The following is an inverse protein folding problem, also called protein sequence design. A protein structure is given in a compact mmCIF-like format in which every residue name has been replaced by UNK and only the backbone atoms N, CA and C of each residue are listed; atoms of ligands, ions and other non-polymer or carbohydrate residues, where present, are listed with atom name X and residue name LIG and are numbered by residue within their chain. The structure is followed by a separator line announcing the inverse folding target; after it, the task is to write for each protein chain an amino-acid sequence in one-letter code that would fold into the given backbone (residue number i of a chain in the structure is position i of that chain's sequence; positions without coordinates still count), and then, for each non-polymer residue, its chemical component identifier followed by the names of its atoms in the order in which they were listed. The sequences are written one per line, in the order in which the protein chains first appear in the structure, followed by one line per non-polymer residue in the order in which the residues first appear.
data_IF_962493389067
#
_entry.id   IF_962493389067
#
_cell.length_a   1.000
_cell.length_b   1.000
_cell.length_c   1.000
_cell.angle_alpha   90.00
_cell.angle_beta   90.00
_cell.angle_gamma   90.00
#
_symmetry.space_group_name_H-M   'P 1'
#
loop_
_entity.id
_entity.type
_entity.pdbx_description
1 polymer ?
#
# COMPACT_ATOMS: atom_id res chain seq x y z
N UNK A 1 -10.02 32.09 -76.55
CA UNK A 1 -11.66 32.62 -76.03
C UNK A 1 -11.11 31.83 -74.70
N UNK A 2 -10.93 32.43 -73.63
CA UNK A 2 -10.92 32.43 -72.60
C UNK A 2 -11.89 32.71 -71.14
N UNK A 3 -12.38 31.91 -70.24
CA UNK A 3 -13.11 31.92 -70.00
C UNK A 3 -12.76 31.95 -67.97
N UNK A 4 -12.47 33.01 -67.47
CA UNK A 4 -12.10 33.07 -66.19
C UNK A 4 -13.52 32.79 -65.53
N UNK A 5 -12.78 32.11 -64.07
CA UNK A 5 -13.74 31.33 -63.30
C UNK A 5 -12.91 32.57 -61.89
N UNK A 6 -13.62 32.92 -61.26
CA UNK A 6 -13.57 33.62 -60.09
C UNK A 6 -13.25 33.08 -58.90
N UNK A 7 -11.97 32.60 -58.48
CA UNK A 7 -12.06 31.68 -56.63
C UNK A 7 -12.63 32.80 -55.67
N UNK A 8 -13.75 32.30 -54.85
CA UNK A 8 -14.48 32.72 -54.23
C UNK A 8 -13.34 32.57 -52.82
N UNK A 9 -12.80 33.98 -52.15
CA UNK A 9 -12.07 33.16 -50.80
C UNK A 9 -13.04 33.07 -49.71
N UNK A 10 -13.47 31.93 -49.17
CA UNK A 10 -13.49 31.76 -47.80
C UNK A 10 -12.67 31.97 -46.98
N UNK A 11 -13.12 33.21 -45.98
CA UNK A 11 -13.03 33.86 -44.85
C UNK A 11 -13.25 32.56 -43.86
N UNK A 12 -12.20 31.89 -43.49
CA UNK A 12 -12.12 30.79 -41.86
C UNK A 12 -12.64 32.05 -41.16
N UNK A 13 -13.76 32.03 -40.34
CA UNK A 13 -13.89 32.76 -39.48
C UNK A 13 -13.13 31.91 -38.20
N UNK A 14 -13.11 32.61 -37.66
CA UNK A 14 -12.60 32.57 -35.51
C UNK A 14 -12.31 31.13 -34.88
N UNK A 15 -11.48 30.37 -34.96
CA UNK A 15 -11.38 29.34 -34.16
C UNK A 15 -11.16 30.03 -32.77
N UNK A 16 -12.54 29.91 -32.11
CA UNK A 16 -12.81 30.33 -30.58
C UNK A 16 -11.75 29.20 -29.88
N UNK A 17 -10.83 30.22 -29.44
CA UNK A 17 -9.78 29.04 -28.50
C UNK A 17 -10.04 29.03 -27.21
N UNK A 18 -10.94 27.37 -27.43
CA UNK A 18 -11.71 27.01 -25.57
C UNK A 18 -10.15 27.04 -24.67
N UNK A 19 -10.58 28.45 -23.69
CA UNK A 19 -9.93 28.86 -23.09
C UNK A 19 -9.77 27.73 -22.01
N UNK A 20 -8.37 26.87 -21.87
CA UNK A 20 -8.48 25.72 -20.81
C UNK A 20 -8.75 26.23 -19.28
N UNK A 21 -9.68 26.21 -18.90
CA UNK A 21 -10.17 26.33 -17.60
C UNK A 21 -9.21 25.67 -16.88
N UNK A 22 -7.92 26.59 -16.21
CA UNK A 22 -7.43 25.95 -15.31
C UNK A 22 -7.99 24.92 -14.45
N UNK A 23 -7.53 23.92 -14.70
CA UNK A 23 -7.87 22.82 -12.87
C UNK A 23 -7.65 23.11 -11.60
N UNK A 24 -8.10 24.02 -10.66
CA UNK A 24 -7.88 23.84 -9.58
C UNK A 24 -7.36 22.62 -8.64
N UNK A 25 -5.80 23.18 -7.87
CA UNK A 25 -5.43 22.20 -7.17
C UNK A 25 -4.93 22.60 -5.92
N UNK A 26 -4.51 21.33 -4.81
CA UNK A 26 -4.04 21.69 -3.96
C UNK A 26 -3.30 20.65 -3.45
N UNK A 27 -2.51 20.86 -2.56
CA UNK A 27 -1.50 19.89 -1.94
C UNK A 27 -2.14 19.25 -0.94
N UNK A 28 -1.75 17.48 -1.40
CA UNK A 28 -2.62 16.70 0.03
C UNK A 28 -1.82 16.74 1.19
N UNK A 29 -0.30 16.67 0.95
CA UNK A 29 0.64 17.19 2.55
C UNK A 29 0.22 18.20 3.18
N UNK A 30 -0.51 19.11 3.02
CA UNK A 30 -1.45 19.88 3.59
C UNK A 30 -2.77 19.51 4.73
N UNK A 31 -3.48 19.04 3.77
CA UNK A 31 -4.13 18.19 4.84
C UNK A 31 -4.09 17.24 5.32
N UNK A 32 -3.25 16.16 5.40
CA UNK A 32 -2.55 15.15 6.22
C UNK A 32 -1.83 16.06 7.39
N UNK A 33 -1.00 16.78 7.14
CA UNK A 33 -0.05 17.55 8.00
C UNK A 33 -1.06 17.55 9.30
N UNK A 34 -2.27 18.87 8.58
CA UNK A 34 -3.62 19.51 9.48
C UNK A 34 -4.47 18.72 10.49
N UNK A 35 -4.66 17.35 9.80
CA UNK A 35 -5.28 16.13 10.59
C UNK A 35 -4.53 15.59 11.55
N UNK A 36 -2.92 15.42 10.83
CA UNK A 36 -2.02 14.55 11.72
C UNK A 36 -1.73 15.55 13.11
N UNK A 37 -1.42 16.76 12.78
CA UNK A 37 -0.95 17.59 14.23
C UNK A 37 -2.04 17.70 15.28
N UNK A 38 -3.42 17.05 15.14
CA UNK A 38 -4.00 17.31 16.07
C UNK A 38 -3.72 15.78 16.95
N UNK A 39 -3.20 14.85 16.51
CA UNK A 39 -2.68 13.91 17.16
C UNK A 39 -1.70 13.56 17.46
N UNK A 40 -0.72 14.55 16.99
CA UNK A 40 0.79 14.51 17.61
C UNK A 40 1.28 16.25 17.22
N UNK A 41 1.35 16.78 18.32
CA UNK A 41 1.71 18.15 17.90
C UNK A 41 3.13 18.30 17.63
N UNK A 42 3.90 17.32 18.61
CA UNK A 42 5.21 17.20 18.94
C UNK A 42 5.86 16.96 17.30
N UNK A 43 5.15 16.20 16.35
CA UNK A 43 5.99 15.82 15.06
C UNK A 43 5.63 16.87 14.01
N UNK A 44 6.23 18.10 14.14
CA UNK A 44 5.94 19.22 12.97
C UNK A 44 7.02 18.82 12.09
N UNK A 45 8.03 18.10 12.00
CA UNK A 45 9.09 18.14 10.52
C UNK A 45 8.94 16.98 10.07
N UNK A 46 8.27 15.85 10.66
CA UNK A 46 8.35 14.68 9.60
C UNK A 46 8.06 14.68 8.55
N UNK A 47 8.33 14.73 7.10
CA UNK A 47 7.74 14.55 5.95
C UNK A 47 7.06 14.07 5.28
N UNK A 48 6.11 14.56 4.86
CA UNK A 48 4.34 13.74 4.84
C UNK A 48 4.67 12.40 3.36
N UNK A 49 5.67 13.20 2.68
CA UNK A 49 5.82 12.79 1.24
C UNK A 49 7.49 12.75 1.35
N UNK A 50 8.21 11.75 0.36
CA UNK A 50 9.65 11.94 0.43
C UNK A 50 9.52 12.84 -0.43
N UNK A 51 10.85 13.78 -0.40
CA UNK A 51 11.58 15.22 -1.05
C UNK A 51 12.68 14.99 -1.65
N UNK A 52 13.13 13.88 -1.66
CA UNK A 52 14.65 13.43 -1.98
C UNK A 52 15.10 13.64 -3.34
N UNK A 53 14.17 13.23 -4.08
CA UNK A 53 14.30 13.39 -5.64
C UNK A 53 13.93 14.39 -6.60
N UNK A 54 14.94 15.25 -7.52
CA UNK A 54 14.65 16.24 -8.14
C UNK A 54 13.15 16.26 -9.24
N UNK A 55 12.85 14.82 -9.21
CA UNK A 55 11.44 15.03 -10.01
C UNK A 55 9.77 14.45 -9.25
N UNK A 56 10.53 14.47 -7.64
CA UNK A 56 8.84 14.58 -6.85
C UNK A 56 7.93 15.18 -7.56
N UNK A 57 6.47 14.51 -7.81
CA UNK A 57 5.59 15.18 -8.23
C UNK A 57 4.63 15.33 -6.69
N UNK A 58 4.89 16.86 -6.24
CA UNK A 58 3.23 16.05 -4.98
C UNK A 58 1.96 15.53 -5.25
N UNK A 59 2.00 14.77 -4.23
CA UNK A 59 0.44 14.53 -4.40
C UNK A 59 -0.63 15.70 -4.40
N UNK A 60 -1.55 15.81 -5.55
CA UNK A 60 -2.23 16.78 -5.59
C UNK A 60 -3.85 16.61 -6.15
N UNK A 61 -4.43 17.06 -4.72
CA UNK A 61 -5.76 16.74 -5.10
C UNK A 61 -7.02 18.20 -6.26
N UNK A 62 -7.43 17.49 -7.00
CA UNK A 62 -7.72 18.08 -8.27
C UNK A 62 -9.10 18.47 -8.06
N UNK A 63 -9.48 19.68 -8.30
CA UNK A 63 -11.43 19.79 -8.28
C UNK A 63 -11.96 19.23 -9.94
N UNK A 64 -13.19 18.86 -8.86
CA UNK A 64 -14.11 17.99 -10.04
C UNK A 64 -13.33 16.62 -10.53
N UNK A 65 -12.70 16.16 -9.66
CA UNK A 65 -12.33 15.08 -9.99
C UNK A 65 -12.61 14.28 -8.45
N UNK A 66 -13.27 13.08 -8.59
CA UNK A 66 -12.82 11.92 -7.48
C UNK A 66 -11.44 11.63 -6.96
N UNK A 67 -11.01 12.16 -6.02
CA UNK A 67 -9.39 12.14 -5.65
C UNK A 67 -9.29 10.83 -4.95
N UNK A 68 -8.46 9.68 -5.17
CA UNK A 68 -8.26 8.60 -4.39
C UNK A 68 -6.98 8.11 -4.27
N UNK A 69 -7.39 8.03 -2.49
CA UNK A 69 -5.87 7.88 -1.86
C UNK A 69 -6.30 6.15 -1.48
N UNK A 70 -5.45 5.20 -1.45
CA UNK A 70 -5.15 4.16 -1.48
C UNK A 70 -4.71 3.65 0.15
N UNK A 71 -5.02 2.69 0.45
CA UNK A 71 -5.07 2.11 2.17
C UNK A 71 -4.35 0.73 2.18
N UNK A 72 -2.96 0.76 2.25
CA UNK A 72 -2.51 -0.58 2.36
C UNK A 72 -2.30 -0.76 3.78
N UNK A 73 -3.44 -1.04 4.40
CA UNK A 73 -2.83 -1.67 6.05
C UNK A 73 -2.05 -3.36 6.32
N UNK A 74 -1.26 -3.39 6.38
CA UNK A 74 -0.72 -4.77 6.94
C UNK A 74 0.51 -5.10 7.79
N UNK A 75 0.88 -6.37 8.28
CA UNK A 75 1.68 -6.52 9.33
C UNK A 75 2.96 -6.19 9.28
N UNK A 76 3.69 -5.60 7.44
CA UNK A 76 4.74 -5.87 7.33
C UNK A 76 6.05 -5.99 8.29
N UNK A 77 6.11 -7.46 8.65
CA UNK A 77 6.55 -7.91 9.48
C UNK A 77 7.80 -8.94 8.71
N UNK A 78 8.76 -8.80 8.37
CA UNK A 78 9.26 -7.31 7.93
C UNK A 78 8.62 -6.87 6.31
N UNK A 79 8.30 -5.64 6.22
CA UNK A 79 8.20 -5.51 5.41
C UNK A 79 9.21 -5.53 3.97
N UNK A 80 8.58 -6.00 2.93
CA UNK A 80 9.60 -6.44 1.77
C UNK A 80 8.68 -6.00 0.43
N UNK A 81 10.12 -6.09 -0.20
CA UNK A 81 9.89 -5.71 -1.99
C UNK A 81 8.37 -5.81 -2.40
N UNK A 82 7.67 -7.20 -2.32
CA UNK A 82 6.61 -7.47 -3.05
C UNK A 82 5.53 -6.42 -2.30
N UNK A 83 5.87 -5.70 -1.01
CA UNK A 83 4.72 -4.57 -0.41
C UNK A 83 4.98 -3.39 -1.59
N UNK A 84 6.16 -2.83 -2.33
CA UNK A 84 6.56 -1.88 -2.68
C UNK A 84 5.54 -2.15 -3.85
N UNK A 85 6.05 -3.40 -4.69
CA UNK A 85 5.41 -3.51 -5.85
C UNK A 85 4.44 -3.81 -6.09
N UNK A 86 3.78 -3.92 -5.11
CA UNK A 86 2.15 -4.16 -4.94
C UNK A 86 1.62 -2.42 -4.72
N UNK A 87 2.35 -1.76 -4.07
CA UNK A 87 1.73 -0.32 -4.43
C UNK A 87 2.48 0.77 -5.40
N UNK A 88 3.44 0.41 -6.13
CA UNK A 88 3.77 1.09 -7.09
C UNK A 88 2.82 0.47 -8.37
N UNK A 89 2.64 -0.87 -8.83
CA UNK A 89 1.65 -1.32 -9.64
C UNK A 89 0.12 -0.89 -9.52
N UNK A 90 -0.31 -1.00 -8.67
CA UNK A 90 -1.78 -0.24 -8.37
C UNK A 90 -1.45 1.74 -8.27
N UNK A 91 -0.69 2.09 -8.23
CA UNK A 91 -0.71 3.27 -8.44
C UNK A 91 -0.40 3.86 -9.96
N UNK A 92 0.28 3.16 -10.42
CA UNK A 92 0.62 2.78 -11.82
C UNK A 92 -0.77 2.42 -12.62
N UNK A 93 -1.18 1.63 -12.57
CA UNK A 93 -1.96 0.77 -13.50
C UNK A 93 -3.78 0.85 -13.01
N UNK A 94 -4.15 1.07 -11.44
CA UNK A 94 -5.44 1.58 -10.78
C UNK A 94 -6.66 2.00 -12.31
N UNK A 95 -6.07 2.78 -12.84
CA UNK A 95 -7.08 2.84 -13.96
C UNK A 95 -7.17 4.76 -13.76
N UNK A 96 -7.31 5.33 -15.16
CA UNK A 96 -7.66 6.66 -14.51
C UNK A 96 -9.00 6.82 -14.55
N UNK A 97 -9.79 6.09 -14.62
CA UNK A 97 -11.59 6.55 -13.85
C UNK A 97 -11.09 6.75 -12.23
N UNK A 98 -10.07 5.94 -11.66
CA UNK A 98 -9.84 6.19 -10.48
C UNK A 98 -9.34 7.55 -9.93
N UNK A 99 -8.42 8.02 -10.61
CA UNK A 99 -7.28 9.10 -10.17
C UNK A 99 -7.07 8.59 -8.85
N UNK A 100 -6.06 7.96 -8.80
CA UNK A 100 -5.36 7.74 -7.38
C UNK A 100 -4.22 8.90 -7.68
N UNK A 101 -3.93 9.41 -6.37
CA UNK A 101 -3.15 10.11 -6.41
C UNK A 101 -2.31 9.90 -5.08
N UNK A 102 -2.95 9.38 -4.50
CA UNK A 102 -1.42 8.84 -3.52
C UNK A 102 -2.23 7.65 -2.59
N UNK A 103 -0.93 6.59 -1.90
CA UNK A 103 -1.03 5.91 -0.88
C UNK A 103 -0.61 5.94 0.68
N UNK A 104 -1.23 5.50 1.62
CA UNK A 104 -1.10 5.34 3.05
C UNK A 104 -0.80 4.25 2.93
N UNK A 105 0.81 3.47 3.66
CA UNK A 105 0.59 2.54 4.45
C UNK A 105 0.39 2.50 5.82
N UNK A 106 -0.34 1.51 6.14
CA UNK A 106 -0.89 1.22 7.77
C UNK A 106 0.11 -0.13 8.42
N UNK A 107 0.87 0.36 9.41
CA UNK A 107 1.29 -0.84 9.89
C UNK A 107 0.44 -1.07 10.85
N UNK A 108 -0.11 -2.73 11.37
CA UNK A 108 -1.09 -2.49 11.88
C UNK A 108 -0.12 -3.06 13.52
N UNK A 109 -0.86 -2.55 14.37
CA UNK A 109 -0.25 -2.46 15.88
C UNK A 109 -0.06 -3.61 16.37
N UNK A 110 1.04 -3.92 17.24
CA UNK A 110 2.09 -4.85 17.60
C UNK A 110 1.04 -6.11 18.42
N UNK A 111 -0.18 -5.58 18.63
CA UNK A 111 -0.78 -6.27 19.73
C UNK A 111 -1.98 -6.86 18.71
N UNK A 112 -2.37 -6.27 17.65
CA UNK A 112 -3.30 -6.86 16.28
C UNK A 112 -1.87 -7.66 16.02
N UNK A 113 -0.77 -7.78 15.62
CA UNK A 113 -0.01 -8.44 14.95
C UNK A 113 0.37 -9.77 15.60
N UNK A 114 0.40 -9.71 16.35
CA UNK A 114 0.52 -10.61 18.21
C UNK A 114 -0.62 -11.92 17.99
N UNK A 115 -1.57 -11.42 17.44
CA UNK A 115 -2.92 -12.08 17.64
C UNK A 115 -3.19 -12.74 16.18
N UNK A 116 -2.68 -11.88 15.25
CA UNK A 116 -2.43 -12.97 13.84
C UNK A 116 -1.46 -14.21 13.62
N UNK A 117 -0.58 -14.14 14.84
CA UNK A 117 0.39 -15.40 14.75
C UNK A 117 -0.20 -16.66 15.67
N UNK A 118 -0.97 -15.84 16.46
CA UNK A 118 -1.69 -16.96 17.51
C UNK A 118 -0.70 -17.17 18.60
N UNK A 119 -0.97 -18.51 19.18
CA UNK A 119 -0.04 -19.44 20.09
C UNK A 119 1.34 -19.67 18.78
N UNK A 120 1.54 -19.50 18.33
CA UNK A 120 2.28 -19.68 17.23
C UNK A 120 3.59 -20.06 17.45
N UNK A 121 4.64 -20.60 17.95
CA UNK A 121 5.82 -20.81 18.12
C UNK A 121 6.94 -19.52 17.74
N UNK A 122 6.94 -19.14 18.99
CA UNK A 122 7.63 -17.73 19.39
C UNK A 122 7.89 -16.60 17.89
N UNK A 123 7.26 -16.06 17.10
CA UNK A 123 6.94 -15.60 15.96
C UNK A 123 7.67 -14.14 16.05
N UNK A 124 9.13 -13.99 15.56
CA UNK A 124 9.77 -12.80 15.36
C UNK A 124 8.23 -11.63 15.28
N UNK A 125 8.65 -10.97 15.94
CA UNK A 125 7.69 -9.51 15.61
C UNK A 125 8.60 -8.37 15.86
N UNK A 126 8.67 -7.93 14.72
CA UNK A 126 9.55 -6.58 14.47
C UNK A 126 8.74 -5.23 15.63
N UNK A 127 8.60 -4.68 16.03
CA UNK A 127 8.03 -3.33 16.86
C UNK A 127 7.51 -2.67 15.62
N UNK A 128 6.41 -2.12 15.85
CA UNK A 128 5.74 -1.35 15.20
C UNK A 128 6.68 0.43 14.58
N UNK A 129 7.17 0.18 15.40
CA UNK A 129 8.12 1.20 15.31
C UNK A 129 9.63 1.43 13.94
N UNK A 130 9.78 -0.12 14.17
CA UNK A 130 10.59 -0.21 13.02
C UNK A 130 10.39 -0.69 11.96
N UNK A 131 9.10 -1.50 11.98
CA UNK A 131 8.03 -1.85 10.81
C UNK A 131 7.79 -0.30 10.28
N UNK A 132 7.59 1.08 10.83
CA UNK A 132 7.44 2.35 10.08
C UNK A 132 8.75 2.36 9.62
N UNK A 133 9.62 2.67 10.53
CA UNK A 133 11.46 3.02 9.77
C UNK A 133 11.56 2.39 8.54
N UNK A 134 11.47 0.88 8.59
CA UNK A 134 11.80 -0.12 7.37
C UNK A 134 11.06 0.52 5.96
N UNK A 135 10.27 1.03 6.39
CA UNK A 135 8.86 1.81 5.49
C UNK A 135 8.85 2.73 4.69
N UNK A 136 9.39 4.01 5.63
CA UNK A 136 9.65 4.80 5.65
C UNK A 136 10.57 5.38 4.75
N UNK A 137 12.42 4.38 5.09
CA UNK A 137 13.67 4.70 4.78
C UNK A 137 14.08 4.27 3.02
N UNK A 138 13.03 3.17 3.09
CA UNK A 138 13.22 2.22 1.85
C UNK A 138 13.03 3.03 0.23
N UNK A 139 13.83 2.84 -0.31
CA UNK A 139 14.01 3.47 -1.58
C UNK A 139 12.83 2.97 -2.82
N UNK A 140 12.47 1.62 -2.35
CA UNK A 140 11.34 1.22 -3.43
C UNK A 140 10.15 1.38 -2.87
N UNK A 141 9.84 2.36 -1.99
CA UNK A 141 8.64 2.51 -1.80
C UNK A 141 8.34 3.69 -2.69
N UNK A 142 7.03 4.13 -3.39
CA UNK A 142 6.74 5.23 -4.36
C UNK A 142 6.83 6.63 -3.50
N UNK A 143 7.27 7.81 -3.70
CA UNK A 143 7.13 9.11 -3.16
C UNK A 143 6.21 9.63 -2.84
N UNK A 144 4.90 9.07 -3.10
CA UNK A 144 3.14 9.66 -3.50
C UNK A 144 2.77 8.27 -1.89
N UNK A 145 4.07 7.66 -1.69
CA UNK A 145 3.51 7.08 -0.53
C UNK A 145 3.36 7.22 1.22
N UNK A 146 2.58 7.47 1.81
CA UNK A 146 2.71 7.98 3.27
C UNK A 146 2.64 6.90 4.13
N UNK A 147 3.23 6.53 5.55
CA UNK A 147 3.38 5.67 6.29
C UNK A 147 2.58 6.27 7.58
N UNK A 148 1.72 5.48 7.67
CA UNK A 148 1.42 5.80 9.16
C UNK A 148 1.67 5.61 10.35
N UNK A 149 2.00 6.15 11.50
CA UNK A 149 2.93 5.58 12.61
C UNK A 149 1.88 5.43 13.64
N UNK A 150 0.66 6.46 13.99
CA UNK A 150 0.25 6.29 14.99
C UNK A 150 -0.71 5.04 15.66
N UNK A 151 -1.38 4.93 16.53
CA UNK A 151 -1.87 3.78 16.70
C UNK A 151 -3.53 3.25 16.17
N UNK A 152 -3.41 2.12 15.77
CA UNK A 152 -4.45 1.85 14.67
C UNK A 152 -6.14 2.17 15.29
N UNK A 153 -6.34 2.77 16.57
CA UNK A 153 -7.35 3.42 17.23
C UNK A 153 -7.61 4.57 16.85
N UNK A 154 -6.72 5.26 16.89
CA UNK A 154 -6.86 6.55 16.25
C UNK A 154 -6.85 6.96 14.70
N UNK A 155 -6.61 6.31 14.03
CA UNK A 155 -6.73 6.10 12.27
C UNK A 155 -8.23 6.48 11.68
N UNK A 156 -9.04 6.28 12.68
CA UNK A 156 -10.87 6.17 12.17
C UNK A 156 -10.73 8.03 12.63
N UNK A 157 -10.85 8.67 13.64
CA UNK A 157 -10.60 9.95 13.81
C UNK A 157 -9.87 11.05 12.71
N UNK A 158 -8.48 10.16 12.71
CA UNK A 158 -7.49 11.05 11.48
C UNK A 158 -8.22 11.23 10.26
N UNK A 159 -8.63 9.71 9.73
CA UNK A 159 -9.30 9.73 8.49
C UNK A 159 -10.92 10.50 8.48
N UNK A 160 -11.44 10.52 9.59
CA UNK A 160 -12.39 11.83 9.40
C UNK A 160 -12.28 12.87 9.57
N UNK A 161 -11.15 13.41 10.17
CA UNK A 161 -10.44 14.89 9.97
C UNK A 161 -9.73 15.01 8.75
N UNK A 162 -9.24 13.80 7.95
CA UNK A 162 -8.42 14.69 6.72
C UNK A 162 -10.11 14.72 5.56
N UNK A 163 -10.68 14.11 5.39
CA UNK A 163 -11.66 13.82 5.28
C UNK A 163 -12.71 15.16 4.78
N UNK A 164 -12.56 15.78 5.92
CA UNK A 164 -13.54 17.04 6.46
C UNK A 164 -12.58 18.01 5.50
N UNK A 165 -11.54 18.46 6.33
CA UNK A 165 -10.80 19.46 5.76
C UNK A 165 -10.60 19.16 4.12
N UNK A 166 -10.08 18.37 3.19
CA UNK A 166 -10.11 18.36 1.85
C UNK A 166 -11.76 18.76 1.64
N UNK A 167 -12.67 18.10 2.21
CA UNK A 167 -14.23 18.44 1.58
C UNK A 167 -14.30 19.71 1.75
N UNK A 168 -14.56 20.41 2.76
CA UNK A 168 -14.74 22.06 3.11
C UNK A 168 -14.07 22.94 2.28
N UNK A 169 -13.00 22.46 1.77
CA UNK A 169 -12.07 23.09 0.64
C UNK A 169 -12.57 22.80 -0.56
N UNK A 170 -13.78 22.09 -0.94
CA UNK A 170 -14.53 21.75 -2.20
C UNK A 170 -13.61 20.68 -3.26
N UNK A 171 -12.80 20.23 -2.59
CA UNK A 171 -12.78 18.34 -3.35
C UNK A 171 -12.99 17.60 -2.37
N UNK A 172 -13.44 16.56 -3.08
CA UNK A 172 -13.78 15.34 -3.38
C UNK A 172 -12.76 14.08 -3.36
N UNK A 173 -12.59 13.55 -2.15
CA UNK A 173 -11.96 12.52 -1.68
C UNK A 173 -12.48 11.11 -2.03
N UNK A 174 -11.98 10.07 -1.82
CA UNK A 174 -12.32 8.72 -1.74
C UNK A 174 -10.94 7.87 -1.07
N UNK A 175 -11.26 6.71 -0.67
CA UNK A 175 -10.56 6.01 0.14
C UNK A 175 -10.99 4.49 -0.24
N UNK A 176 -9.85 3.53 -0.78
CA UNK A 176 -9.67 2.09 -1.04
C UNK A 176 -9.11 1.77 -0.50
N UNK A 177 -8.99 0.56 -0.15
CA UNK A 177 -7.94 -0.46 0.22
C UNK A 177 -7.20 -1.19 -0.53
N UNK A 178 -6.17 -1.25 -0.18
CA UNK A 178 -5.29 -2.49 -1.51
C UNK A 178 -5.15 -3.55 -0.93
N UNK A 179 -4.85 -4.78 -1.30
CA UNK A 179 -4.70 -6.34 -0.80
C UNK A 179 -3.93 -6.76 -1.78
N UNK A 180 -3.26 -8.12 -1.75
CA UNK A 180 -2.82 -9.07 -2.56
C UNK A 180 -4.09 -10.14 -2.33
N UNK A 181 -3.39 -10.91 -3.49
CA UNK A 181 -5.04 -11.92 -4.18
C UNK A 181 -4.79 -13.05 -2.36
N UNK A 182 -3.79 -13.17 -2.18
CA UNK A 182 -4.32 -14.29 -0.29
C UNK A 182 -5.35 -13.15 0.24
N UNK A 183 -6.00 -12.08 0.04
CA UNK A 183 -6.64 -11.84 0.85
C UNK A 183 -8.15 -12.12 0.31
N UNK A 184 -8.46 -12.58 -0.73
CA UNK A 184 -9.85 -13.02 -1.26
C UNK A 184 -9.69 -14.56 -1.63
N UNK A 185 -10.34 -15.66 -0.50
CA UNK A 185 -10.62 -16.57 -0.14
C UNK A 185 -11.85 -16.90 -1.14
N UNK A 186 -12.13 -18.43 -1.57
CA UNK A 186 -12.83 -18.77 -2.04
C UNK A 186 -14.41 -18.59 -1.33
N UNK A 187 -14.60 -18.48 -0.30
CA UNK A 187 -15.30 -18.35 1.14
C UNK A 187 -15.54 -16.63 1.71
N UNK A 188 -14.93 -16.31 1.39
CA UNK A 188 -14.44 -15.16 1.91
C UNK A 188 -14.11 -13.71 1.26
N UNK A 189 -13.93 -12.69 1.01
CA UNK A 189 -13.45 -11.60 0.90
C UNK A 189 -12.76 -10.50 2.21
N UNK A 190 -12.00 -9.69 2.14
CA UNK A 190 -11.33 -9.03 3.50
C UNK A 190 -11.95 -8.17 3.10
N UNK A 191 -12.93 -7.27 4.30
CA UNK A 191 -13.87 -6.46 4.24
C UNK A 191 -12.54 -5.14 4.80
N UNK A 192 -13.08 -3.97 3.28
CA UNK A 192 -12.66 -3.17 3.66
C UNK A 192 -12.77 -2.07 4.89
N UNK A 193 -14.35 -2.36 5.10
CA UNK A 193 -14.99 -1.62 6.56
C UNK A 193 -14.05 -1.46 7.20
N UNK A 194 -13.65 -2.34 8.08
CA UNK A 194 -12.47 -2.01 8.90
C UNK A 194 -11.75 -0.62 9.00
N UNK A 195 -11.30 -0.43 7.90
CA UNK A 195 -10.74 0.89 7.36
C UNK A 195 -11.76 1.87 7.15
N UNK A 196 -12.87 1.62 7.18
CA UNK A 196 -13.81 2.67 6.89
C UNK A 196 -13.96 3.00 5.20
N UNK A 197 -13.38 1.87 4.48
CA UNK A 197 -14.04 1.73 2.77
C UNK A 197 -14.84 0.49 2.38
N UNK A 198 -15.45 1.23 1.02
CA UNK A 198 -16.57 0.27 0.85
C UNK A 198 -15.98 -0.26 -0.46
N UNK A 199 -14.89 -0.10 -0.71
CA UNK A 199 -13.96 -0.68 -1.88
C UNK A 199 -12.66 -1.01 -1.78
N UNK A 200 -12.53 -2.00 -2.64
CA UNK A 200 -11.18 -2.44 -2.46
C UNK A 200 -10.42 -2.73 -4.12
N UNK A 201 -8.69 -2.91 -4.05
CA UNK A 201 -8.23 -2.80 -5.00
C UNK A 201 -7.42 -4.43 -4.86
N UNK A 202 -7.57 -5.12 -5.59
CA UNK A 202 -7.24 -6.66 -5.92
C UNK A 202 -5.90 -6.52 -6.45
N UNK A 203 -4.67 -6.55 -6.72
CA UNK A 203 -3.64 -6.72 -7.46
C UNK A 203 -2.72 -8.08 -7.00
N UNK A 204 -2.32 -8.63 -8.26
CA UNK A 204 -1.51 -9.98 -8.30
C UNK A 204 0.04 -9.30 -8.70
N UNK A 205 0.50 -8.58 -8.24
CA UNK A 205 1.62 -7.63 -8.84
C UNK A 205 2.54 -8.10 -7.80
N UNK A 206 1.91 -8.39 -6.42
CA UNK A 206 3.59 -8.91 -5.52
C UNK A 206 3.11 -10.47 -5.30
N UNK A 207 2.46 -11.17 -5.97
CA UNK A 207 2.23 -12.73 -6.09
C UNK A 207 1.47 -12.99 -7.31
N UNK A 208 1.67 -13.53 -7.77
CA UNK A 208 0.71 -14.81 -8.65
C UNK A 208 -1.06 -14.81 -7.87
N UNK A 209 -1.91 -15.16 -9.02
CA UNK A 209 -3.09 -15.61 -8.54
C UNK A 209 -3.34 -16.90 -8.07
N UNK A 210 -2.61 -17.68 -8.61
CA UNK A 210 -2.56 -18.99 -8.69
C UNK A 210 -2.03 -19.65 -7.49
N UNK A 211 -2.85 -19.03 -5.91
CA UNK A 211 -2.84 -19.89 -4.90
C UNK A 211 -3.30 -21.35 -5.14
N UNK A 212 -4.49 -21.40 -6.14
CA UNK A 212 -5.02 -22.65 -5.86
C UNK A 212 -5.37 -22.46 -7.76
N UNK A 213 -5.28 -24.34 -8.14
CA UNK A 213 -5.24 -23.84 -9.80
C UNK A 213 -6.60 -23.46 -9.68
N UNK A 214 -6.83 -22.68 -10.73
CA UNK A 214 -8.25 -22.21 -11.67
C UNK A 214 -8.69 -20.87 -10.87
N UNK A 215 -8.13 -20.15 -9.81
CA UNK A 215 -8.89 -18.93 -9.25
C UNK A 215 -8.08 -17.95 -9.71
N UNK A 216 -7.29 -17.72 -10.66
CA UNK A 216 -7.35 -16.63 -11.67
C UNK A 216 -8.36 -16.60 -12.93
N UNK A 217 -9.29 -17.59 -12.55
CA UNK A 217 -10.73 -17.14 -13.34
C UNK A 217 -11.96 -17.00 -12.58
N UNK A 218 -11.78 -17.14 -11.49
CA UNK A 218 -12.46 -16.98 -10.33
C UNK A 218 -12.23 -15.35 -9.84
N UNK A 219 -11.01 -14.84 -9.92
CA UNK A 219 -10.71 -13.32 -9.52
C UNK A 219 -11.79 -12.20 -10.33
N UNK A 220 -11.27 -12.93 -11.27
CA UNK A 220 -12.44 -11.55 -12.68
C UNK A 220 -13.41 -11.73 -12.27
N UNK A 221 -14.17 -12.87 -11.98
CA UNK A 221 -15.47 -13.36 -11.64
C UNK A 221 -16.20 -12.52 -10.47
N UNK A 222 -15.01 -12.79 -9.36
CA UNK A 222 -15.53 -12.21 -8.43
C UNK A 222 -15.42 -10.51 -7.96
N UNK A 223 -14.22 -10.12 -9.00
CA UNK A 223 -14.36 -8.75 -8.67
C UNK A 223 -15.71 -7.95 -9.69
N UNK A 224 -15.60 -6.52 -8.88
CA UNK A 224 -17.42 -5.75 -9.33
C UNK A 224 -18.10 -6.03 -7.95
N UNK A 225 -19.14 -5.67 -8.05
CA UNK A 225 -20.34 -5.94 -6.96
C UNK A 225 -20.86 -6.69 -6.71
N UNK A 226 -20.15 -6.87 -5.09
CA UNK A 226 -20.52 -8.15 -4.20
C UNK A 226 -21.48 -8.20 -3.80
N UNK A 227 -22.78 -9.36 -4.07
CA UNK A 227 -23.98 -10.32 -4.02
C UNK A 227 -24.14 -10.06 -2.73
N UNK A 228 -25.31 -9.56 -1.94
CA UNK A 228 -25.20 -9.82 -0.50
C UNK A 228 -24.86 -8.88 0.40
N UNK A 229 -23.60 -8.42 -0.03
CA UNK A 229 -22.93 -6.99 0.87
C UNK A 229 -23.52 -5.45 0.49
N UNK A 230 -24.15 -4.98 0.10
CA UNK A 230 -24.40 -3.71 -0.25
C UNK A 230 -23.48 -2.81 -0.40
N UNK A 231 -22.99 -2.13 -1.19
CA UNK A 231 -21.43 -1.10 -1.28
C UNK A 231 -20.26 -1.79 -1.19
N UNK A 232 -20.01 -2.88 -1.35
CA UNK A 232 -18.40 -3.62 -1.69
C UNK A 232 -18.71 -3.88 -2.90
N UNK A 233 -17.08 -2.88 -3.47
CA UNK A 233 -16.71 -2.92 -4.58
C UNK A 233 -15.53 -3.53 -4.48
N UNK A 234 -15.46 -4.81 -5.55
CA UNK A 234 -13.92 -4.84 -6.10
C UNK A 234 -13.28 -4.91 -7.17
N UNK A 235 -11.89 -3.89 -7.37
CA UNK A 235 -11.53 -3.95 -8.71
C UNK A 235 -10.41 -4.83 -8.56
N UNK A 236 -10.07 -5.72 -9.83
CA UNK A 236 -8.89 -6.29 -9.99
C UNK A 236 -7.80 -5.46 -11.04
N UNK A 237 -6.38 -5.23 -10.31
CA UNK A 237 -5.61 -5.00 -11.14
C UNK A 237 -4.62 -5.63 -11.48
N UNK A 238 -4.61 -6.76 -12.99
CA UNK A 238 -3.73 -7.77 -12.85
C UNK A 238 -2.33 -6.82 -13.29
N UNK A 239 -1.38 -7.98 -13.11
CA UNK A 239 -0.07 -7.67 -13.44
C UNK A 239 0.02 -7.65 -14.88
N UNK A 240 0.48 -6.37 -15.47
CA UNK A 240 0.90 -6.32 -17.18
C UNK A 240 2.16 -6.59 -17.32
N UNK A 241 3.30 -6.36 -16.43
CA UNK A 241 4.86 -5.67 -16.95
C UNK A 241 5.26 -6.95 -16.78
N UNK A 242 5.94 -7.72 -17.56
CA UNK A 242 7.30 -8.69 -17.73
C UNK A 242 7.24 -9.61 -16.83
N UNK A 243 8.50 -9.84 -16.78
CA UNK A 243 8.70 -11.06 -15.83
C UNK A 243 7.97 -10.21 -14.63
N UNK A 244 6.95 -11.15 -13.32
CA UNK A 244 7.14 -11.21 -12.23
C UNK A 244 8.67 -11.52 -11.19
N UNK A 245 9.05 -10.64 -10.86
CA UNK A 245 10.17 -10.63 -9.33
C UNK A 245 9.41 -11.93 -8.47
N UNK A 246 10.68 -12.96 -8.08
CA UNK A 246 10.48 -14.06 -6.85
C UNK A 246 9.23 -13.54 -6.07
N UNK A 247 8.41 -14.62 -6.24
CA UNK A 247 7.86 -14.36 -4.44
C UNK A 247 8.27 -14.35 -3.79
N UNK A 248 8.17 -13.11 -2.21
CA UNK A 248 8.36 -13.32 -1.28
C UNK A 248 7.34 -13.09 0.04
N UNK A 249 7.35 -13.27 0.74
CA UNK A 249 6.39 -13.04 2.22
C UNK A 249 6.80 -13.01 3.06
N UNK A 250 6.64 -12.20 3.99
CA UNK A 250 6.70 -11.61 5.33
C UNK A 250 7.51 -13.01 5.74
N UNK A 251 6.39 -14.22 6.03
CA UNK A 251 6.77 -15.52 6.18
C UNK A 251 8.17 -16.28 6.13
N UNK A 252 8.21 -16.15 4.79
CA UNK A 252 10.00 -16.84 4.06
C UNK A 252 11.04 -15.47 4.83
N UNK A 253 10.65 -14.76 4.55
CA UNK A 253 11.43 -13.55 5.54
C UNK A 253 11.67 -13.64 7.00
N UNK A 254 10.92 -13.72 7.51
CA UNK A 254 10.99 -14.54 9.05
C UNK A 254 11.68 -16.00 9.26
N UNK A 255 11.65 -16.80 8.32
CA UNK A 255 12.06 -17.88 7.94
C UNK A 255 13.89 -18.15 7.88
N UNK A 256 13.85 -17.41 6.83
CA UNK A 256 15.40 -16.71 6.68
C UNK A 256 16.29 -16.44 8.04
N UNK A 257 15.26 -15.36 8.64
CA UNK A 257 16.21 -14.45 9.75
C UNK A 257 16.31 -15.52 10.65
N UNK A 258 15.57 -16.57 11.21
CA UNK A 258 15.72 -17.39 12.00
C UNK A 258 16.85 -18.52 11.70
N UNK A 259 16.85 -18.97 10.13
CA UNK A 259 17.89 -20.14 9.59
C UNK A 259 19.34 -19.36 9.71
N UNK A 260 19.73 -18.41 9.37
CA UNK A 260 20.83 -17.41 9.40
C UNK A 260 21.37 -17.88 10.71
N UNK A 261 22.73 -17.89 10.62
CA UNK A 261 23.75 -17.29 11.79
C UNK A 261 24.22 -16.20 11.48
N UNK A 262 23.92 -15.30 12.60
CA UNK A 262 24.74 -13.78 12.80
C UNK A 262 25.50 -13.50 11.71
N UNK A 263 26.63 -14.53 11.45
CA UNK A 263 27.96 -14.36 10.85
C UNK A 263 27.45 -14.16 9.44
N UNK A 264 26.34 -14.55 9.08
CA UNK A 264 26.29 -15.13 7.69
C UNK A 264 25.02 -13.92 7.12
N UNK A 265 24.15 -13.40 8.32
CA UNK A 265 23.07 -12.50 7.67
C UNK A 265 24.14 -11.00 7.20
N UNK A 266 24.89 -10.25 7.55
CA UNK A 266 26.17 -9.57 6.86
C UNK A 266 26.24 -9.80 5.62
N UNK A 267 26.10 -11.19 5.24
CA UNK A 267 26.44 -11.49 3.85
C UNK A 267 24.94 -12.04 3.03
N UNK A 268 24.18 -11.69 3.42
CA UNK A 268 23.13 -12.93 2.78
C UNK A 268 22.49 -12.11 2.30
N UNK A 269 22.85 -12.39 0.99
CA UNK A 269 22.55 -12.49 -0.54
C UNK A 269 20.82 -12.71 -0.73
N UNK A 270 20.25 -13.50 0.57
CA UNK A 270 19.10 -13.94 0.83
C UNK A 270 18.13 -12.60 1.07
N UNK A 271 18.48 -11.81 1.67
CA UNK A 271 17.57 -10.69 2.53
C UNK A 271 17.83 -9.56 1.38
N UNK A 272 19.16 -9.55 1.62
CA UNK A 272 19.31 -8.49 0.43
C UNK A 272 18.79 -8.64 -1.38
N UNK A 273 17.99 -7.80 -1.48
CA UNK A 273 16.94 -7.50 -2.75
C UNK A 273 15.80 -7.61 -2.09
N UNK A 274 15.60 -8.94 -1.41
CA UNK A 274 14.15 -8.77 -0.76
C UNK A 274 13.87 -7.67 0.91
N UNK A 275 14.34 -7.96 1.88
CA UNK A 275 13.67 -6.76 2.44
C UNK A 275 13.95 -5.13 1.94
N UNK A 276 12.76 -4.38 2.40
CA UNK A 276 12.70 -3.31 2.40
C UNK A 276 14.53 -3.16 3.39
N UNK A 277 14.83 -1.86 3.57
CA UNK A 277 16.18 -1.31 4.19
C UNK A 277 16.64 -2.52 4.55
N UNK A 278 16.87 -3.69 4.16
CA UNK A 278 18.11 -4.87 4.46
C UNK A 278 19.16 -4.49 5.60
N UNK A 279 19.98 -3.62 5.60
CA UNK A 279 20.29 -2.94 6.31
C UNK A 279 20.13 -2.77 7.85
N UNK A 280 19.42 -1.75 7.66
CA UNK A 280 18.82 -1.66 8.83
C UNK A 280 18.17 -2.63 9.95
N UNK A 281 17.35 -3.68 9.00
CA UNK A 281 16.65 -4.92 9.78
C UNK A 281 17.81 -5.84 10.22
N UNK A 282 19.02 -6.08 9.06
CA UNK A 282 20.03 -6.78 9.56
C UNK A 282 20.99 -6.30 11.15
N UNK A 283 20.74 -4.89 11.31
CA UNK A 283 21.24 -4.12 12.28
C UNK A 283 20.47 -4.47 13.61
N UNK A 284 18.82 -4.65 13.66
CA UNK A 284 17.92 -4.73 14.63
C UNK A 284 18.31 -6.03 14.74
N UNK A 285 18.54 -7.23 14.12
CA UNK A 285 18.05 -8.40 13.92
C UNK A 285 19.84 -8.89 14.93
N UNK A 286 20.83 -8.28 14.87
CA UNK A 286 22.15 -8.60 15.36
C UNK A 286 21.93 -8.23 16.71
N UNK A 287 21.33 -6.93 17.05
CA UNK A 287 21.37 -6.30 18.34
C UNK A 287 20.23 -7.67 19.30
N UNK A 288 18.95 -7.66 18.83
CA UNK A 288 17.63 -8.09 19.45
C UNK A 288 17.89 -10.19 19.64
N UNK A 289 18.34 -10.23 18.56
CA UNK A 289 18.32 -11.86 18.45
C UNK A 289 19.33 -12.37 18.90
N UNK A 290 20.27 -12.46 19.82
CA UNK A 290 20.79 -12.66 20.51
C UNK A 290 20.72 -13.18 21.54
N UNK A 291 20.09 -11.91 22.65
CA UNK A 291 18.92 -12.69 23.62
C UNK A 291 17.91 -13.59 23.83
N UNK A 292 16.98 -13.43 22.21
CA UNK A 292 15.97 -14.51 22.40
C UNK A 292 16.66 -15.71 21.89
N UNK A 293 17.52 -16.18 21.07
CA UNK A 293 18.49 -17.33 20.60
C UNK A 293 19.06 -18.07 22.19
N UNK A 294 19.05 -17.23 23.23
CA UNK A 294 19.13 -17.83 24.28
C UNK A 294 18.18 -18.56 25.00
N UNK A 295 16.89 -17.69 25.52
CA UNK A 295 15.50 -17.83 25.77
C UNK A 295 14.81 -19.05 24.89
N UNK A 296 15.21 -19.42 23.70
CA UNK A 296 14.56 -20.77 22.99
C UNK A 296 15.19 -21.91 23.27
N UNK A 297 16.28 -22.31 24.22
CA UNK A 297 17.35 -22.90 24.14
C UNK A 297 16.60 -23.98 25.19
N UNK A 298 15.64 -23.81 26.18
CA UNK A 298 14.81 -24.27 27.09
C UNK A 298 14.01 -25.32 26.12
N UNK A 299 14.35 -26.92 26.15
CA UNK A 299 13.53 -27.64 25.73
C UNK A 299 11.94 -27.91 25.69
N UNK A 300 11.22 -27.64 25.54
CA UNK A 300 10.07 -27.82 25.32
C UNK A 300 9.57 -29.55 25.77
N UNK A 301 9.46 -30.17 26.25
CA UNK A 301 8.82 -31.45 25.87
C UNK A 301 7.62 -31.25 25.64
N UNK A 302 7.15 -32.51 24.66
CA UNK A 302 6.14 -32.78 23.71
C UNK A 302 4.59 -32.44 23.71
N UNK A 303 3.62 -32.19 22.96
CA UNK A 303 2.90 -32.39 22.89
C UNK A 303 2.04 -32.48 22.23
N UNK A 304 1.77 -33.03 20.98
CA UNK A 304 0.42 -33.20 20.13
C UNK A 304 0.01 -32.03 18.89
N UNK A 305 0.00 -32.34 18.11
CA UNK A 305 -0.84 -31.86 17.23
C UNK A 305 -2.08 -31.82 16.62
N UNK A 306 -2.95 -30.85 16.56
CA UNK A 306 -3.82 -29.89 15.78
C UNK A 306 -3.63 -29.27 15.10
N UNK A 307 -4.54 -29.65 13.90
CA UNK A 307 -4.40 -28.90 12.66
C UNK A 307 -5.86 -28.35 12.90
N UNK A 308 -6.15 -27.21 12.97
CA UNK A 308 -7.09 -26.26 12.79
C UNK A 308 -7.15 -25.07 11.40
N UNK A 309 -7.78 -25.84 10.26
CA UNK A 309 -7.79 -25.17 9.26
C UNK A 309 -8.70 -23.80 9.54
N UNK A 310 -8.65 -22.86 9.10
CA UNK A 310 -9.29 -21.07 8.73
C UNK A 310 -9.05 -20.89 7.36
#
# INVERSE_FOLDING_TARGET
MSADHPFAAYHRAGGTARAEVAIATAPLTHYIQEAYHELDPADEEAPIFRDDLEHTVEPLLRRGFRNTIILAAGGYNPPHYGHAELLTHVLHHGGEDLNIIAAIMIPIDDTNLKRKFGIAENPIILPKSLRVSLCRNSPLIPNNVWVYDQPETEWHAFRSRLEASITSSGFTVNFMTVVGPDHISIASVHSPARWSCSETIVSDACRPADFVAGHHKNLETRCGTVKGVPELTIRFVPWTEGQRKPNVSSTDMRKLIVSCDATELGSTKGLAGKALCHEELVQWILRELPERAKMSAVPVKGESTAVHEW
#
